data_IF_255162669282
#
_entry.id   IF_255162669282
#
_cell.length_a   1.000
_cell.length_b   1.000
_cell.length_c   1.000
_cell.angle_alpha   90.00
_cell.angle_beta   90.00
_cell.angle_gamma   90.00
#
_symmetry.space_group_name_H-M   'P 1'
#
loop_
_entity.id
_entity.type
_entity.pdbx_description
1 polymer ?
#
# COMPACT_ATOMS: atom_id res chain seq x y z
N UNK A 1 -31.75 5.24 17.33
CA UNK A 1 -33.55 5.51 17.28
C UNK A 1 -33.91 6.22 15.44
N UNK A 2 -32.93 7.18 15.51
CA UNK A 2 -33.45 8.28 14.56
C UNK A 2 -33.06 7.52 12.94
N UNK A 3 -32.35 6.51 12.48
CA UNK A 3 -32.39 5.64 11.56
C UNK A 3 -33.37 4.43 11.78
N UNK A 4 -33.95 4.60 12.46
CA UNK A 4 -35.32 3.20 12.18
C UNK A 4 -36.90 3.90 11.60
N UNK A 5 -36.81 5.05 11.89
CA UNK A 5 -38.52 5.90 11.58
C UNK A 5 -38.03 6.02 9.95
N UNK A 6 -37.74 5.47 9.04
CA UNK A 6 -37.18 5.77 7.38
C UNK A 6 -37.69 4.60 6.95
N UNK A 7 -37.82 3.73 7.33
CA UNK A 7 -38.29 2.11 7.42
C UNK A 7 -39.79 1.96 6.74
N UNK A 8 -40.81 2.92 6.96
CA UNK A 8 -42.11 2.47 6.75
C UNK A 8 -42.97 2.84 5.59
N UNK A 9 -42.05 3.92 4.83
CA UNK A 9 -42.41 5.05 3.86
C UNK A 9 -42.09 4.87 2.31
N UNK A 10 -41.14 4.72 2.26
CA UNK A 10 -40.48 4.43 0.86
C UNK A 10 -40.33 3.26 0.08
N UNK A 11 -40.54 3.57 -1.29
CA UNK A 11 -40.61 2.76 -2.72
C UNK A 11 -39.02 2.21 -2.99
N UNK A 12 -38.21 1.62 -2.10
CA UNK A 12 -36.92 1.30 -2.39
C UNK A 12 -36.71 0.94 -3.38
N UNK A 13 -36.28 1.70 -4.64
CA UNK A 13 -35.66 0.96 -5.90
C UNK A 13 -34.59 0.64 -5.59
N UNK A 14 -33.96 -0.29 -6.46
CA UNK A 14 -32.81 -1.16 -6.33
C UNK A 14 -31.56 -0.52 -6.37
N UNK A 15 -31.57 0.99 -6.77
CA UNK A 15 -30.68 2.56 -6.52
C UNK A 15 -30.03 2.29 -5.16
N UNK A 16 -31.61 2.74 -4.51
CA UNK A 16 -31.49 2.98 -3.57
C UNK A 16 -31.31 2.08 -1.93
N UNK A 17 -31.44 0.76 -2.54
CA UNK A 17 -31.30 -0.53 -1.66
C UNK A 17 -29.69 -0.22 -1.75
N UNK A 18 -29.43 -0.22 -2.65
CA UNK A 18 -27.75 -0.25 -3.21
C UNK A 18 -27.20 0.90 -2.47
N UNK A 19 -27.52 2.20 -2.75
CA UNK A 19 -26.69 3.16 -1.92
C UNK A 19 -26.90 3.30 -0.56
N UNK A 20 -28.06 2.52 0.21
CA UNK A 20 -28.13 1.85 1.64
C UNK A 20 -26.90 1.63 2.02
N UNK A 21 -27.00 0.37 1.30
CA UNK A 21 -25.97 -1.15 1.77
C UNK A 21 -24.59 -0.73 1.44
N UNK A 22 -24.35 0.24 0.46
CA UNK A 22 -22.27 0.78 -0.11
C UNK A 22 -22.62 1.77 1.63
N UNK A 23 -23.62 2.55 1.67
CA UNK A 23 -22.99 3.68 2.91
C UNK A 23 -23.10 3.10 4.33
N UNK A 24 -23.88 2.18 4.46
CA UNK A 24 -23.78 1.30 5.90
C UNK A 24 -22.48 0.47 5.30
N UNK A 25 -22.56 -0.02 4.70
CA UNK A 25 -20.91 -0.47 4.79
C UNK A 25 -19.41 0.19 4.84
N UNK A 26 -19.82 1.96 4.07
CA UNK A 26 -18.98 2.57 4.58
C UNK A 26 -18.64 3.41 5.53
N UNK A 27 -19.89 3.51 6.23
CA UNK A 27 -20.09 3.70 7.80
C UNK A 27 -18.99 2.55 8.73
N UNK A 28 -19.60 1.51 8.44
CA UNK A 28 -18.90 0.47 9.33
C UNK A 28 -17.49 0.66 8.71
N UNK A 29 -16.88 0.55 7.44
CA UNK A 29 -15.61 0.76 7.35
C UNK A 29 -14.55 1.63 7.98
N UNK A 30 -15.34 2.65 7.45
CA UNK A 30 -14.91 4.03 8.60
C UNK A 30 -14.75 4.08 9.59
N UNK A 31 -15.61 3.55 10.63
CA UNK A 31 -15.73 3.10 11.87
C UNK A 31 -14.66 2.36 12.35
N UNK A 32 -14.29 1.16 11.37
CA UNK A 32 -13.32 -0.22 11.63
C UNK A 32 -11.97 0.98 11.73
N UNK A 33 -11.69 1.85 10.72
CA UNK A 33 -9.97 2.47 11.03
C UNK A 33 -10.31 3.02 12.65
N UNK A 34 -11.26 3.29 13.23
CA UNK A 34 -11.01 4.48 14.65
C UNK A 34 -10.95 3.89 15.46
N UNK A 35 -11.77 2.37 15.01
CA UNK A 35 -11.58 0.91 16.70
C UNK A 35 -10.05 0.40 15.97
N UNK A 36 -9.93 0.46 15.09
CA UNK A 36 -8.56 -0.34 15.21
C UNK A 36 -6.88 0.54 15.47
N UNK A 37 -7.41 2.50 15.47
CA UNK A 37 -6.37 3.12 16.01
C UNK A 37 -6.49 3.31 17.45
N UNK A 38 -7.53 2.70 18.32
CA UNK A 38 -8.28 3.10 19.52
C UNK A 38 -7.58 1.31 19.84
N UNK A 39 -7.81 0.12 19.47
CA UNK A 39 -6.76 -1.09 19.86
C UNK A 39 -5.46 -0.85 19.97
N UNK A 40 -5.05 -0.40 18.73
CA UNK A 40 -3.19 0.05 18.63
C UNK A 40 -2.51 0.33 19.78
N UNK A 41 -3.75 1.82 20.46
CA UNK A 41 -3.30 2.99 21.25
C UNK A 41 -3.70 1.56 22.90
N UNK A 42 -4.80 0.96 22.91
CA UNK A 42 -4.93 0.39 24.28
C UNK A 42 -4.29 -0.97 24.78
N UNK A 43 -3.79 -1.58 23.50
CA UNK A 43 -2.91 -3.18 23.84
C UNK A 43 -1.39 -2.57 23.77
N UNK A 44 -0.47 -3.17 24.94
CA UNK A 44 0.38 -2.69 24.36
C UNK A 44 1.61 -3.93 23.94
N UNK A 45 0.67 -4.99 23.12
CA UNK A 45 1.48 -5.75 22.19
C UNK A 45 1.60 -5.27 21.30
N UNK A 46 2.21 -6.08 20.07
CA UNK A 46 1.97 -6.38 18.58
C UNK A 46 0.75 -6.75 17.79
N UNK A 47 0.32 -6.05 16.94
CA UNK A 47 -0.96 -6.84 16.15
C UNK A 47 -0.59 -8.29 15.58
N UNK A 48 -1.71 -9.12 15.67
CA UNK A 48 -1.67 -10.64 15.37
C UNK A 48 -1.61 -10.24 13.75
N UNK A 49 -1.76 -11.37 13.16
CA UNK A 49 -1.88 -11.12 11.71
C UNK A 49 -3.38 -10.89 11.55
N UNK A 50 -4.38 -11.07 11.75
CA UNK A 50 -5.57 -10.73 11.11
C UNK A 50 -6.09 -9.15 11.55
N UNK A 51 -5.50 -9.12 13.07
CA UNK A 51 -6.05 -7.60 13.11
C UNK A 51 -4.86 -6.42 12.45
N UNK A 52 -3.50 -6.99 12.52
CA UNK A 52 -2.48 -5.92 11.15
C UNK A 52 -3.45 -5.93 9.68
N UNK A 53 -4.16 -6.76 9.28
CA UNK A 53 -4.59 -7.17 8.06
C UNK A 53 -6.23 -6.48 8.28
N UNK A 54 -6.75 -6.11 9.48
CA UNK A 54 -7.76 -5.57 9.72
C UNK A 54 -7.58 -4.01 9.93
N UNK A 55 -6.20 -3.27 10.51
CA UNK A 55 -6.08 -2.29 10.22
C UNK A 55 -5.91 -1.65 8.94
N UNK A 56 -4.93 -2.19 8.13
CA UNK A 56 -4.16 -2.45 6.78
C UNK A 56 -5.33 -1.87 5.82
N UNK A 57 -6.45 -2.50 5.56
CA UNK A 57 -7.79 -2.89 5.17
C UNK A 57 -8.66 -1.40 5.66
N UNK A 58 -8.60 -1.22 6.73
CA UNK A 58 -9.54 -0.31 6.80
C UNK A 58 -8.76 0.80 6.25
N UNK A 59 -7.61 1.34 6.78
CA UNK A 59 -7.25 2.63 6.32
C UNK A 59 -6.59 2.72 4.77
N UNK A 60 -6.31 1.46 4.16
CA UNK A 60 -6.04 1.38 2.34
C UNK A 60 -7.58 1.65 2.16
N UNK A 61 -8.78 1.31 2.13
CA UNK A 61 -10.24 1.65 2.00
C UNK A 61 -10.62 3.33 2.36
N UNK A 62 -10.33 3.60 3.51
CA UNK A 62 -10.48 5.17 3.32
C UNK A 62 -9.85 5.92 2.35
N UNK A 63 -8.58 5.57 2.30
CA UNK A 63 -7.85 6.28 1.61
C UNK A 63 -8.06 5.99 0.23
N UNK A 64 -8.45 5.27 -0.05
CA UNK A 64 -8.73 5.03 -1.93
C UNK A 64 -10.34 5.48 -1.88
N UNK A 65 -11.22 5.35 -1.21
CA UNK A 65 -12.19 6.42 -1.12
C UNK A 65 -11.79 7.70 -1.80
N UNK A 66 -11.21 8.01 -0.57
CA UNK A 66 -10.78 9.79 -0.95
C UNK A 66 -9.60 9.90 -1.98
N UNK A 67 -9.13 9.24 -2.43
CA UNK A 67 -7.99 9.62 -3.62
C UNK A 67 -9.18 9.38 -4.95
N UNK A 68 -9.96 8.65 -4.84
CA UNK A 68 -11.26 8.39 -6.35
C UNK A 68 -11.76 9.34 -6.28
N UNK A 69 -12.42 10.15 -4.97
CA UNK A 69 -12.84 11.55 -4.75
C UNK A 69 -11.67 12.48 -5.53
N UNK A 70 -11.14 12.54 -4.66
CA UNK A 70 -9.87 13.59 -5.28
C UNK A 70 -9.47 13.34 -6.80
N UNK A 71 -9.25 12.32 -7.60
CA UNK A 71 -9.06 11.76 -9.15
C UNK A 71 -9.70 12.66 -9.58
N UNK A 72 -11.85 12.56 -9.40
CA UNK A 72 -12.87 12.94 -9.79
C UNK A 72 -13.05 14.49 -9.98
N UNK A 73 -12.52 14.70 -8.78
CA UNK A 73 -12.71 16.58 -8.54
C UNK A 73 -11.39 17.06 -9.48
N UNK A 74 -10.36 16.30 -9.69
CA UNK A 74 -8.88 16.68 -10.63
C UNK A 74 -9.61 16.82 -12.13
N UNK A 75 -10.25 15.93 -12.46
CA UNK A 75 -10.98 15.55 -13.86
C UNK A 75 -11.57 16.67 -13.78
N UNK A 76 -12.78 16.91 -13.42
CA UNK A 76 -13.75 17.99 -13.29
C UNK A 76 -13.63 19.44 -13.81
N UNK A 77 -12.14 19.28 -12.56
CA UNK A 77 -11.58 20.95 -12.76
C UNK A 77 -10.83 20.91 -13.89
N UNK A 78 -10.53 19.84 -15.11
CA UNK A 78 -9.84 19.81 -16.58
C UNK A 78 -10.88 20.04 -17.29
N UNK A 79 -11.96 19.39 -17.14
CA UNK A 79 -13.35 19.79 -18.06
C UNK A 79 -13.59 21.54 -17.72
N UNK A 80 -13.88 21.87 -17.02
CA UNK A 80 -14.40 23.23 -16.58
C UNK A 80 -13.48 24.39 -17.53
N UNK A 81 -12.28 23.88 -17.16
CA UNK A 81 -11.29 24.88 -17.81
C UNK A 81 -11.78 24.37 -19.33
N UNK A 82 -11.74 23.26 -19.71
CA UNK A 82 -12.29 22.90 -21.22
C UNK A 82 -13.53 24.04 -21.66
N UNK A 83 -14.28 23.58 -21.15
CA UNK A 83 -15.65 24.10 -21.58
C UNK A 83 -16.13 25.78 -20.92
N UNK A 84 -14.71 26.48 -20.41
CA UNK A 84 -14.64 27.65 -20.23
C UNK A 84 -16.06 28.13 -19.16
N UNK A 85 -16.49 27.14 -18.06
CA UNK A 85 -17.94 27.42 -17.25
C UNK A 85 -18.01 28.60 -16.63
N UNK A 86 -16.39 29.23 -16.72
CA UNK A 86 -16.53 30.16 -15.78
C UNK A 86 -15.54 30.02 -14.85
N UNK A 87 -14.97 31.02 -13.92
CA UNK A 87 -13.91 30.98 -12.77
C UNK A 87 -14.63 30.45 -11.38
N UNK A 88 -16.04 30.93 -10.98
CA UNK A 88 -17.08 30.66 -9.69
C UNK A 88 -16.69 29.15 -9.86
N UNK A 89 -17.18 28.27 -11.02
CA UNK A 89 -16.71 26.95 -10.76
C UNK A 89 -15.51 26.37 -10.17
N UNK A 90 -14.81 27.06 -11.00
CA UNK A 90 -13.35 26.38 -10.81
C UNK A 90 -12.89 26.39 -9.47
N UNK A 91 -13.26 27.59 -8.77
CA UNK A 91 -13.23 28.27 -7.40
C UNK A 91 -13.64 27.48 -6.52
N UNK A 92 -15.37 26.98 -6.71
CA UNK A 92 -15.69 25.65 -5.74
C UNK A 92 -15.27 24.57 -5.47
N UNK A 93 -14.81 24.04 -7.29
CA UNK A 93 -14.37 22.84 -7.62
C UNK A 93 -12.37 22.74 -6.66
N UNK A 94 -11.86 23.80 -6.92
CA UNK A 94 -11.19 24.08 -5.93
C UNK A 94 -10.52 23.91 -4.15
N UNK A 95 -11.87 24.69 -4.03
CA UNK A 95 -12.02 24.68 -2.48
C UNK A 95 -12.05 23.02 -2.01
N UNK A 96 -13.28 22.51 -2.57
CA UNK A 96 -13.78 21.09 -2.62
C UNK A 96 -12.65 19.68 -2.47
N UNK A 97 -11.50 19.89 -3.81
CA UNK A 97 -10.25 19.78 -4.41
C UNK A 97 -9.42 19.32 -2.51
N UNK A 98 -9.34 21.37 -2.34
CA UNK A 98 -7.95 21.30 -1.26
C UNK A 98 -9.06 20.38 0.59
N UNK A 99 -10.23 20.65 0.17
CA UNK A 99 -10.58 19.25 1.91
C UNK A 99 -10.06 18.28 1.76
N UNK A 100 -10.60 17.73 0.94
CA UNK A 100 -10.49 16.15 0.14
C UNK A 100 -8.81 15.76 0.31
N UNK A 101 -8.01 17.03 -0.31
CA UNK A 101 -6.38 16.47 0.33
C UNK A 101 -5.88 16.46 1.70
N UNK A 102 -6.66 17.61 2.47
CA UNK A 102 -6.60 17.74 3.99
C UNK A 102 -6.57 16.63 4.65
N UNK A 103 -8.13 15.92 4.39
CA UNK A 103 -8.49 15.19 4.59
C UNK A 103 -7.64 13.52 4.48
N UNK A 104 -6.81 13.49 2.84
CA UNK A 104 -6.04 12.48 2.91
C UNK A 104 -5.15 13.02 3.53
N UNK A 105 -3.95 13.62 3.74
CA UNK A 105 -2.98 14.19 4.81
C UNK A 105 -3.14 13.94 6.01
N UNK A 106 -4.49 14.07 6.85
CA UNK A 106 -4.69 13.48 7.81
C UNK A 106 -4.55 11.77 8.08
N UNK A 107 -5.81 11.64 6.86
CA UNK A 107 -5.10 9.70 7.58
C UNK A 107 -3.99 9.21 6.84
N UNK A 108 -3.43 10.07 5.69
CA UNK A 108 -1.70 9.56 5.63
C UNK A 108 -0.67 9.48 6.90
N UNK A 109 -1.10 10.32 7.46
CA UNK A 109 -0.24 11.09 8.64
C UNK A 109 -0.73 10.30 9.70
N UNK A 110 -1.57 10.34 10.08
CA UNK A 110 -2.46 9.60 11.15
C UNK A 110 -1.84 7.87 10.94
N UNK A 111 -1.56 7.11 9.83
CA UNK A 111 -1.48 5.46 9.33
C UNK A 111 -0.12 5.81 9.77
N UNK A 112 0.66 6.43 9.49
CA UNK A 112 2.50 6.53 8.94
C UNK A 112 2.82 6.36 10.87
N UNK A 113 2.07 7.77 11.22
CA UNK A 113 2.59 7.83 12.63
C UNK A 113 1.98 6.83 13.57
N UNK A 114 1.22 5.85 13.44
CA UNK A 114 0.92 4.96 14.02
C UNK A 114 1.83 3.35 13.93
N UNK A 115 2.53 3.42 12.17
CA UNK A 115 2.93 2.28 12.37
C UNK A 115 4.48 2.95 13.01
N UNK A 116 5.15 4.09 12.07
CA UNK A 116 6.20 4.30 12.75
C UNK A 116 6.87 4.45 14.25
N UNK A 117 5.79 5.02 15.24
CA UNK A 117 5.79 5.49 16.25
C UNK A 117 5.39 4.22 17.36
N UNK A 118 4.59 3.70 17.01
CA UNK A 118 3.99 2.51 17.50
C UNK A 118 4.24 1.06 17.31
N UNK A 119 3.83 0.36 15.83
CA UNK A 119 4.07 -0.39 15.81
C UNK A 119 5.26 -1.50 15.46
N UNK A 120 6.21 -0.51 14.56
CA UNK A 120 7.69 -0.92 14.64
C UNK A 120 8.15 -1.05 15.41
N UNK A 121 8.40 0.18 16.41
CA UNK A 121 9.24 -0.36 17.57
C UNK A 121 8.38 -1.39 18.68
N UNK A 122 7.12 -1.90 19.02
CA UNK A 122 6.72 -2.81 19.32
C UNK A 122 7.10 -4.32 18.66
N UNK A 123 7.49 -4.21 17.52
CA UNK A 123 7.92 -5.46 16.97
C UNK A 123 9.34 -5.90 16.61
N UNK A 124 10.27 -4.80 17.08
CA UNK A 124 11.79 -4.48 17.53
C UNK A 124 12.05 -4.97 18.75
N UNK A 125 11.24 -5.00 20.00
CA UNK A 125 11.00 -5.35 21.24
C UNK A 125 10.91 -4.23 22.55
N UNK A 126 10.42 -2.93 21.94
CA UNK A 126 10.21 -1.70 22.68
C UNK A 126 10.91 -0.90 23.98
N UNK A 127 10.77 0.47 23.53
CA UNK A 127 11.04 1.49 24.15
C UNK A 127 12.26 1.77 25.01
N UNK A 128 13.46 0.93 24.96
CA UNK A 128 14.38 1.75 25.61
C UNK A 128 15.48 2.14 25.02
N UNK A 129 15.60 2.03 23.91
CA UNK A 129 16.40 2.28 22.69
C UNK A 129 15.95 3.63 22.05
N UNK A 130 14.93 4.37 22.10
CA UNK A 130 14.48 5.09 21.48
C UNK A 130 14.18 6.53 22.55
N UNK A 131 13.96 6.31 23.78
CA UNK A 131 13.85 7.46 24.74
C UNK A 131 15.14 7.77 25.17
N UNK A 132 16.10 6.96 25.51
CA UNK A 132 17.58 7.17 25.83
C UNK A 132 18.44 8.30 24.62
N UNK A 133 18.11 7.65 23.92
CA UNK A 133 18.55 8.62 22.54
C UNK A 133 18.06 9.54 22.17
N UNK A 134 16.99 10.03 22.63
CA UNK A 134 16.65 11.41 22.82
C UNK A 134 16.97 12.28 24.13
N UNK A 135 16.81 11.66 24.49
CA UNK A 135 17.42 12.02 26.08
C UNK A 135 19.31 12.34 26.31
N UNK A 136 19.65 11.62 25.73
CA UNK A 136 21.46 11.68 25.08
C UNK A 136 21.81 13.16 24.44
N UNK A 137 20.77 13.31 22.93
CA UNK A 137 21.29 14.51 22.41
C UNK A 137 20.69 15.40 22.76
N UNK A 138 19.94 15.11 23.96
CA UNK A 138 19.61 16.58 24.82
C UNK A 138 20.26 17.22 25.58
N UNK A 139 21.47 16.05 26.34
CA UNK A 139 22.28 15.77 27.41
C UNK A 139 23.73 16.78 26.84
N UNK A 140 24.07 16.70 25.47
CA UNK A 140 24.80 17.37 24.72
C UNK A 140 24.98 18.88 24.17
N UNK A 141 24.03 19.15 24.41
CA UNK A 141 23.33 20.42 23.64
C UNK A 141 23.70 21.23 25.21
N UNK A 142 23.75 21.19 26.46
CA UNK A 142 23.94 21.99 27.40
C UNK A 142 25.68 22.12 28.30
N UNK A 143 26.76 21.60 27.65
CA UNK A 143 27.67 22.53 27.87
C UNK A 143 28.93 22.99 26.85
N UNK A 144 28.71 24.19 26.37
CA UNK A 144 29.44 24.94 25.54
C UNK A 144 29.07 26.43 25.10
N UNK A 145 28.58 27.14 26.32
CA UNK A 145 28.58 28.12 26.25
C UNK A 145 29.33 28.90 27.33
N UNK A 146 30.95 29.93 26.48
CA UNK A 146 31.74 30.60 26.63
C UNK A 146 32.75 31.44 25.63
N UNK A 147 32.47 32.13 25.00
CA UNK A 147 33.34 33.21 24.20
C UNK A 147 32.78 33.49 22.84
N UNK A 148 32.13 34.38 22.50
CA UNK A 148 32.37 35.77 22.17
C UNK A 148 32.63 35.39 20.35
N UNK A 149 31.88 36.29 20.07
CA UNK A 149 31.36 37.12 18.91
C UNK A 149 32.14 37.00 17.97
N UNK A 150 31.42 37.56 16.34
CA UNK A 150 31.86 38.18 15.27
C UNK A 150 32.59 37.41 13.77
N UNK A 151 31.25 37.18 13.26
CA UNK A 151 31.94 37.28 11.47
C UNK A 151 30.33 36.66 11.31
N UNK A 152 29.54 37.46 9.86
CA UNK A 152 28.31 37.37 9.02
C UNK A 152 29.09 36.75 7.83
N UNK A 153 28.64 36.03 7.43
CA UNK A 153 28.02 36.21 6.13
C UNK A 153 27.87 34.29 5.63
N UNK A 154 27.04 33.93 5.09
CA UNK A 154 26.44 32.29 4.14
C UNK A 154 26.71 31.71 4.91
N UNK A 155 25.57 30.57 5.64
CA UNK A 155 24.88 29.36 4.57
C UNK A 155 24.06 28.68 5.25
N UNK A 156 22.88 28.97 4.82
CA UNK A 156 21.78 28.08 6.11
C UNK A 156 22.18 26.67 5.69
N UNK A 157 22.36 25.77 6.12
CA UNK A 157 22.59 24.20 6.34
C UNK A 157 21.31 24.24 6.85
N UNK A 158 20.22 22.94 6.46
CA UNK A 158 19.21 22.41 6.64
C UNK A 158 19.79 21.40 7.10
N UNK A 159 19.37 21.24 8.54
CA UNK A 159 19.67 19.71 9.26
C UNK A 159 18.47 18.75 9.25
N UNK A 160 18.95 17.99 7.87
CA UNK A 160 17.74 16.92 8.01
C UNK A 160 17.48 15.86 8.86
N UNK A 161 16.30 15.58 8.93
CA UNK A 161 16.12 14.37 10.36
C UNK A 161 16.77 13.32 9.58
N UNK A 162 17.71 12.62 10.43
CA UNK A 162 18.01 11.14 10.29
C UNK A 162 16.77 10.39 9.67
N UNK A 163 16.97 9.99 8.61
CA UNK A 163 15.97 8.83 7.96
C UNK A 163 16.11 7.27 8.50
N UNK A 164 15.08 6.47 8.50
CA UNK A 164 14.56 5.25 8.91
C UNK A 164 15.79 4.10 8.61
N UNK A 165 17.17 4.71 8.46
CA UNK A 165 17.91 4.23 7.65
C UNK A 165 19.38 4.00 9.24
N UNK A 166 19.50 4.35 9.60
CA UNK A 166 19.95 4.23 11.17
C UNK A 166 19.66 3.55 11.72
N UNK A 167 17.51 3.72 12.31
CA UNK A 167 17.52 2.56 13.04
C UNK A 167 17.58 1.14 12.77
N UNK A 168 17.70 1.20 11.18
CA UNK A 168 17.70 -0.65 10.35
C UNK A 168 18.89 -1.04 10.22
N UNK A 169 20.35 -0.14 10.57
CA UNK A 169 21.70 -0.58 10.44
C UNK A 169 21.84 -1.32 12.04
N UNK A 170 21.19 -0.95 13.09
CA UNK A 170 21.87 -1.28 14.57
C UNK A 170 20.82 -2.69 15.05
N UNK A 171 19.24 -2.81 14.25
CA UNK A 171 18.85 -4.48 14.74
C UNK A 171 19.00 -5.14 13.44
N UNK A 172 20.55 -5.18 13.02
CA UNK A 172 20.94 -6.32 11.82
C UNK A 172 21.98 -7.41 12.80
N UNK A 173 21.75 -7.29 14.12
CA UNK A 173 22.86 -7.62 15.10
C UNK A 173 22.60 -9.04 15.84
N UNK A 174 21.36 -9.74 15.74
CA UNK A 174 20.80 -11.01 15.73
C UNK A 174 19.53 -11.47 14.91
N UNK A 175 19.48 -12.48 14.96
CA UNK A 175 18.53 -13.75 14.67
C UNK A 175 17.32 -13.72 14.31
N UNK A 176 16.91 -12.59 13.89
CA UNK A 176 15.30 -12.35 14.28
C UNK A 176 14.37 -13.36 13.48
N UNK A 177 14.00 -13.93 14.34
CA UNK A 177 12.65 -15.24 13.86
C UNK A 177 12.18 -14.69 12.92
N UNK A 178 11.88 -15.55 11.46
CA UNK A 178 10.96 -15.63 10.00
C UNK A 178 10.23 -14.68 10.37
N UNK A 179 9.14 -14.85 11.27
CA UNK A 179 7.71 -14.13 11.57
C UNK A 179 7.80 -12.13 11.81
N UNK A 180 9.41 -12.19 12.02
CA UNK A 180 9.31 -10.57 12.31
C UNK A 180 9.47 -9.83 11.04
N UNK A 181 10.14 -10.65 10.06
CA UNK A 181 10.23 -10.27 8.66
C UNK A 181 9.23 -10.11 7.86
N UNK A 182 8.42 -10.71 7.46
CA UNK A 182 7.41 -10.42 6.83
C UNK A 182 6.41 -9.04 7.73
N UNK A 183 6.44 -9.63 8.65
CA UNK A 183 5.77 -7.85 9.65
C UNK A 183 6.63 -6.71 9.45
N UNK A 184 7.89 -6.64 9.28
CA UNK A 184 8.65 -5.83 9.27
C UNK A 184 8.65 -5.18 7.51
N UNK A 185 8.43 -5.81 6.92
CA UNK A 185 8.27 -5.92 4.95
C UNK A 185 6.85 -5.11 5.53
N UNK A 186 5.82 -5.69 5.88
CA UNK A 186 4.37 -4.99 5.34
C UNK A 186 4.59 -3.98 6.22
N UNK A 187 4.75 -3.96 7.22
CA UNK A 187 5.14 -1.83 8.23
C UNK A 187 5.63 -1.30 7.50
N UNK A 188 7.03 -1.43 6.66
CA UNK A 188 7.62 -0.49 5.95
C UNK A 188 6.51 -0.76 4.48
N UNK A 189 6.38 -1.37 4.17
CA UNK A 189 5.50 -1.18 2.66
C UNK A 189 4.37 -0.09 3.29
N UNK A 190 3.48 -0.58 4.01
CA UNK A 190 2.27 0.27 4.32
C UNK A 190 2.47 1.94 4.90
N UNK A 191 3.92 2.41 5.17
CA UNK A 191 4.83 3.29 5.03
C UNK A 191 5.02 3.89 3.54
N UNK A 192 5.87 3.22 3.02
CA UNK A 192 5.74 3.78 1.43
C UNK A 192 4.89 3.82 0.43
N UNK A 193 3.53 3.14 1.03
CA UNK A 193 2.15 3.43 0.32
C UNK A 193 1.80 4.65 0.75
N UNK A 194 1.43 4.96 1.84
CA UNK A 194 0.99 6.40 2.45
C UNK A 194 1.79 7.73 2.13
N UNK A 195 3.51 7.60 2.59
CA UNK A 195 3.91 8.82 1.48
C UNK A 195 3.74 8.57 0.27
N UNK A 196 3.71 7.73 -0.32
CA UNK A 196 3.33 8.07 -1.93
C UNK A 196 1.81 8.38 -2.59
N UNK A 197 0.75 8.14 -1.51
CA UNK A 197 -0.55 9.34 -1.41
C UNK A 197 -0.17 10.54 -1.33
N UNK A 198 0.75 10.49 -0.12
CA UNK A 198 0.78 11.97 0.01
C UNK A 198 1.86 12.87 -1.03
N UNK A 199 3.02 11.68 -1.65
CA UNK A 199 3.22 12.41 -2.87
C UNK A 199 2.49 13.44 -4.03
N UNK A 200 1.61 12.16 -4.50
CA UNK A 200 0.51 12.11 -5.60
C UNK A 200 -0.21 13.71 -5.75
N UNK A 201 -0.71 13.93 -3.95
CA UNK A 201 -1.20 14.64 -4.21
C UNK A 201 -1.46 16.51 -4.03
N UNK A 202 0.16 16.60 -4.01
CA UNK A 202 1.11 17.44 -3.72
C UNK A 202 1.52 17.90 -5.02
N UNK A 203 1.97 19.30 -5.34
CA UNK A 203 2.54 19.71 -6.47
C UNK A 203 3.85 20.09 -6.12
N UNK A 204 4.70 20.60 -7.50
CA UNK A 204 5.50 20.89 -7.65
C UNK A 204 7.21 20.20 -6.77
N UNK A 205 7.81 21.32 -6.18
CA UNK A 205 8.97 20.59 -5.07
C UNK A 205 7.81 20.03 -3.95
N UNK A 206 6.78 20.97 -3.58
CA UNK A 206 6.32 19.64 -2.47
C UNK A 206 6.01 18.26 -2.46
N UNK A 207 5.71 17.66 -4.02
CA UNK A 207 5.96 16.29 -3.69
C UNK A 207 7.12 15.42 -3.35
N UNK A 208 8.72 16.54 -3.24
CA UNK A 208 10.11 15.92 -3.26
C UNK A 208 9.96 15.30 -1.98
N UNK A 209 9.60 15.57 -0.62
CA UNK A 209 10.24 14.68 0.49
C UNK A 209 9.21 13.97 0.97
N UNK A 210 7.74 13.69 0.62
CA UNK A 210 7.49 12.53 0.50
C UNK A 210 7.68 11.54 -0.23
N UNK A 211 7.70 11.73 -1.60
CA UNK A 211 8.47 10.77 -2.32
C UNK A 211 9.92 10.75 -1.92
N UNK A 212 10.52 11.16 -1.58
CA UNK A 212 11.60 10.31 -1.10
C UNK A 212 11.40 9.52 0.22
N UNK A 213 10.83 9.81 1.36
CA UNK A 213 10.25 8.99 2.16
C UNK A 213 9.68 7.38 1.66
N UNK A 214 8.45 7.79 0.42
CA UNK A 214 8.24 6.49 -0.09
C UNK A 214 8.67 5.41 -0.57
N UNK A 215 9.94 5.98 -1.27
CA UNK A 215 11.05 5.48 -1.61
C UNK A 215 11.83 4.60 -0.87
N UNK A 216 12.64 5.52 0.56
CA UNK A 216 13.31 5.00 1.35
C UNK A 216 12.48 3.66 2.12
N UNK A 217 11.33 3.72 2.37
CA UNK A 217 10.32 3.00 3.33
C UNK A 217 10.20 1.45 2.08
N UNK A 218 10.35 1.60 0.38
CA UNK A 218 10.27 0.71 0.20
C UNK A 218 11.68 -0.16 -0.27
N UNK A 219 12.84 1.01 -0.59
CA UNK A 219 14.03 0.51 -0.54
C UNK A 219 14.29 -0.87 0.05
N UNK A 220 14.12 0.06 1.48
CA UNK A 220 14.39 -1.30 2.84
C UNK A 220 13.75 -2.22 3.19
N UNK A 221 12.22 -2.15 3.15
CA UNK A 221 11.44 -3.52 2.78
C UNK A 221 11.91 -4.52 1.26
N UNK A 222 12.57 -3.88 0.77
CA UNK A 222 12.96 -4.87 -0.32
C UNK A 222 13.94 -5.37 -0.06
N UNK A 223 15.33 -4.61 -0.09
CA UNK A 223 16.22 -5.01 0.97
C UNK A 223 15.79 -6.10 1.27
N UNK A 224 15.27 -6.39 2.79
CA UNK A 224 14.80 -7.11 3.90
C UNK A 224 14.16 -8.62 3.02
N UNK A 225 13.05 -7.64 2.27
CA UNK A 225 12.23 -9.13 1.19
C UNK A 225 13.13 -9.90 0.49
N UNK A 226 14.22 -9.29 0.19
CA UNK A 226 15.64 -10.09 -0.55
C UNK A 226 16.12 -10.81 0.08
N UNK A 227 16.85 -10.70 1.30
CA UNK A 227 17.89 -11.33 2.17
C UNK A 227 17.29 -12.65 2.47
N UNK A 228 17.47 -13.99 1.72
CA UNK A 228 17.75 -15.12 2.12
C UNK A 228 17.41 -15.26 3.79
N UNK A 229 18.09 -14.63 4.25
CA UNK A 229 18.14 -14.96 6.13
C UNK A 229 16.46 -14.51 6.56
N UNK A 230 15.71 -13.37 5.95
CA UNK A 230 14.53 -13.41 6.25
C UNK A 230 13.53 -14.02 5.56
N UNK A 231 13.51 -15.11 4.71
CA UNK A 231 12.96 -16.62 4.76
C UNK A 231 11.48 -16.09 4.29
N UNK A 232 11.58 -15.28 3.28
CA UNK A 232 10.28 -14.28 2.86
C UNK A 232 10.26 -14.89 1.34
N UNK A 233 9.29 -16.16 0.86
CA UNK A 233 9.07 -16.48 -0.56
C UNK A 233 8.75 -15.43 -1.49
N UNK A 234 9.49 -16.09 -2.39
CA UNK A 234 9.04 -14.63 -3.20
C UNK A 234 7.76 -15.11 -4.22
N UNK A 235 7.33 -15.91 -4.06
CA UNK A 235 5.61 -16.02 -4.19
C UNK A 235 4.72 -15.53 -2.86
N UNK A 236 5.52 -15.15 -1.91
CA UNK A 236 5.00 -14.38 -0.37
C UNK A 236 3.91 -12.99 -0.74
N UNK A 237 2.66 -13.03 -0.17
CA UNK A 237 1.62 -12.06 -0.76
C UNK A 237 2.60 -10.74 -0.09
N UNK A 238 3.25 -10.70 0.65
CA UNK A 238 3.67 -9.35 1.01
C UNK A 238 4.91 -8.95 0.44
N UNK A 239 5.61 -9.60 0.02
CA UNK A 239 6.38 -9.79 -0.85
C UNK A 239 6.37 -9.23 -2.53
N UNK A 240 5.58 -9.93 -2.95
CA UNK A 240 4.82 -9.68 -4.36
C UNK A 240 3.56 -8.56 -4.15
N UNK A 241 3.27 -7.76 -2.85
CA UNK A 241 2.84 -6.75 -2.74
C UNK A 241 3.60 -5.84 -2.73
N UNK A 242 4.78 -5.93 -2.38
CA UNK A 242 5.63 -4.91 -1.96
C UNK A 242 6.52 -4.56 -3.18
N UNK A 243 6.59 -5.65 -4.03
CA UNK A 243 7.22 -5.15 -6.02
C UNK A 243 6.25 -4.49 -6.32
N UNK A 244 4.63 -4.92 -6.86
CA UNK A 244 3.76 -4.53 -7.55
C UNK A 244 3.87 -2.59 -6.89
N UNK A 245 3.80 -2.66 -5.76
CA UNK A 245 3.64 -1.00 -5.08
C UNK A 245 4.76 -0.31 -5.42
N UNK A 246 6.10 -0.93 -5.36
CA UNK A 246 7.03 0.07 -5.87
C UNK A 246 7.02 -0.22 -7.33
N UNK A 247 7.32 -0.92 -8.00
CA UNK A 247 6.84 -0.67 -9.25
C UNK A 247 5.97 0.76 -9.70
N UNK A 248 4.61 0.22 -9.01
CA UNK A 248 3.98 1.84 -9.36
C UNK A 248 4.43 2.79 -8.87
N UNK A 249 4.87 2.94 -7.96
CA UNK A 249 5.70 4.05 -7.40
C UNK A 249 6.54 4.87 -8.37
N UNK A 250 7.88 3.96 -9.13
CA UNK A 250 8.25 4.29 -9.99
C UNK A 250 8.41 5.15 -11.13
N UNK A 251 6.55 4.09 -11.46
CA UNK A 251 6.29 4.79 -12.75
C UNK A 251 5.40 5.97 -12.21
N UNK A 252 4.66 6.39 -11.74
CA UNK A 252 3.22 6.87 -11.55
C UNK A 252 4.22 8.16 -10.43
N UNK A 253 5.47 8.34 -9.67
CA UNK A 253 5.75 9.16 -9.34
C UNK A 253 7.15 9.67 -9.02
N UNK A 254 7.84 8.83 -9.65
CA UNK A 254 8.99 9.15 -10.00
C UNK A 254 9.21 9.03 -11.82
N UNK A 255 8.40 9.21 -12.15
CA UNK A 255 8.16 9.27 -13.65
C UNK A 255 9.17 8.34 -14.43
N UNK A 256 9.81 6.99 -14.22
CA UNK A 256 10.34 6.54 -14.52
C UNK A 256 10.19 4.63 -14.35
N UNK A 257 9.53 4.74 -15.42
CA UNK A 257 9.18 3.87 -16.42
C UNK A 257 10.43 2.69 -16.69
N UNK A 258 11.32 3.08 -17.02
CA UNK A 258 12.38 1.93 -16.88
C UNK A 258 12.65 0.90 -15.90
N UNK A 259 12.82 1.58 -14.41
CA UNK A 259 12.80 1.00 -13.62
C UNK A 259 11.72 -0.03 -12.42
N UNK A 260 10.73 0.87 -13.49
CA UNK A 260 9.15 0.42 -13.04
C UNK A 260 9.27 -0.99 -13.28
N UNK A 261 9.36 -1.17 -14.89
CA UNK A 261 9.46 -2.43 -15.27
C UNK A 261 10.50 -3.41 -14.92
N UNK A 262 11.77 -3.32 -14.90
CA UNK A 262 12.77 -4.01 -14.35
C UNK A 262 12.18 -4.23 -12.79
N UNK A 263 11.52 -3.64 -11.94
CA UNK A 263 11.13 -4.19 -11.06
C UNK A 263 10.13 -5.37 -10.75
N UNK A 264 9.37 -4.32 -11.47
CA UNK A 264 7.91 -5.53 -11.72
C UNK A 264 8.20 -6.73 -13.08
N UNK A 265 9.22 -6.96 -13.44
CA UNK A 265 9.27 -8.29 -14.39
C UNK A 265 10.09 -9.25 -13.55
N UNK A 266 11.26 -8.97 -12.71
CA UNK A 266 11.97 -9.67 -12.01
C UNK A 266 10.89 -10.13 -10.52
N UNK A 267 9.87 -9.58 -9.96
CA UNK A 267 9.05 -9.78 -9.21
C UNK A 267 8.08 -10.96 -9.76
N UNK A 268 7.70 -10.81 -11.01
CA UNK A 268 6.86 -11.89 -11.99
C UNK A 268 7.78 -13.02 -12.22
N UNK A 269 8.98 -12.72 -12.77
CA UNK A 269 9.86 -13.96 -13.21
C UNK A 269 9.97 -14.81 -12.10
N UNK A 270 10.77 -14.45 -10.87
CA UNK A 270 10.72 -14.96 -9.86
C UNK A 270 9.59 -15.73 -8.81
N UNK A 271 8.55 -14.75 -9.27
CA UNK A 271 7.54 -15.28 -8.58
C UNK A 271 6.51 -16.87 -9.21
N UNK A 272 6.85 -16.57 -10.61
CA UNK A 272 6.32 -17.37 -11.53
C UNK A 272 6.85 -19.04 -11.52
N UNK A 273 8.74 -18.85 -11.14
CA UNK A 273 9.59 -19.84 -11.10
C UNK A 273 9.27 -20.93 -9.43
N UNK A 274 8.44 -20.07 -8.72
CA UNK A 274 8.46 -20.57 -7.49
C UNK A 274 6.85 -20.90 -7.37
N UNK A 275 6.00 -21.06 -8.43
CA UNK A 275 4.74 -20.70 -8.26
C UNK A 275 4.07 -22.51 -8.09
N UNK A 276 4.62 -22.93 -8.77
CA UNK A 276 4.61 -24.40 -8.55
C UNK A 276 4.60 -25.55 -7.42
N UNK A 277 5.11 -24.75 -6.13
CA UNK A 277 5.83 -25.40 -5.83
C UNK A 277 4.71 -24.41 -4.35
N UNK A 278 3.53 -24.31 -4.85
CA UNK A 278 2.58 -23.61 -3.80
C UNK A 278 1.01 -25.04 -4.40
N UNK A 279 1.40 -25.75 -5.37
CA UNK A 279 0.31 -26.71 -5.81
C UNK A 279 -0.22 -27.15 -4.69
N UNK A 280 0.27 -27.45 -3.34
CA UNK A 280 -0.42 -28.02 -2.34
C UNK A 280 -1.27 -27.02 -1.71
N UNK A 281 -1.07 -25.97 -1.61
CA UNK A 281 -1.97 -25.06 -0.96
C UNK A 281 -2.33 -23.96 -1.82
N UNK A 282 -3.46 -24.46 -2.17
CA UNK A 282 -4.34 -23.52 -3.34
C UNK A 282 -4.95 -22.63 -2.99
N UNK A 283 -5.05 -22.34 -1.81
CA UNK A 283 -5.33 -20.80 -0.90
C UNK A 283 -4.04 -19.64 -1.15
N UNK A 284 -2.70 -20.23 -0.93
CA UNK A 284 -1.55 -19.76 -1.18
C UNK A 284 -1.46 -19.32 -2.54
N UNK A 285 -1.51 -20.27 -3.39
CA UNK A 285 -1.46 -20.44 -4.92
C UNK A 285 -2.19 -18.94 -5.23
N UNK A 286 -3.92 -19.53 -4.89
CA UNK A 286 -4.83 -18.46 -5.43
C UNK A 286 -4.00 -17.17 -4.96
N UNK A 287 -3.85 -16.42 -4.01
CA UNK A 287 -3.59 -15.12 -3.36
C UNK A 287 -2.05 -14.60 -4.22
N UNK A 288 -1.30 -15.63 -4.42
CA UNK A 288 0.23 -15.51 -4.75
C UNK A 288 -0.30 -15.08 -6.84
N UNK A 289 -1.17 -15.85 -7.43
CA UNK A 289 -1.76 -15.65 -8.79
C UNK A 289 -2.18 -14.67 -9.33
N UNK A 290 -2.84 -13.80 -8.19
CA UNK A 290 -3.73 -13.06 -8.23
C UNK A 290 -2.52 -11.83 -7.84
N UNK A 291 -1.98 -11.61 -7.13
CA UNK A 291 -1.11 -10.47 -7.90
C UNK A 291 0.30 -10.57 -8.52
N UNK A 292 0.71 -11.55 -9.35
CA UNK A 292 1.18 -11.78 -10.34
C UNK A 292 0.71 -11.56 -11.24
N UNK A 293 -0.60 -11.66 -11.54
CA UNK A 293 -1.72 -11.23 -12.51
C UNK A 293 -1.90 -9.69 -12.33
N UNK A 294 -1.82 -9.45 -11.51
CA UNK A 294 -1.99 -7.48 -11.35
C UNK A 294 -0.83 -7.43 -11.66
N UNK A 295 0.59 -7.72 -11.09
CA UNK A 295 1.72 -7.41 -11.79
C UNK A 295 2.05 -6.93 -13.53
N UNK A 296 1.74 -8.26 -13.60
CA UNK A 296 1.51 -8.80 -15.47
C UNK A 296 0.90 -7.38 -16.40
N UNK A 297 -0.61 -7.39 -15.83
CA UNK A 297 -1.07 -6.29 -16.34
C UNK A 297 -0.79 -4.80 -16.72
N UNK A 298 0.15 -4.76 -15.49
CA UNK A 298 0.89 -3.62 -15.13
C UNK A 298 2.34 -3.09 -16.20
N UNK A 299 2.66 -4.40 -16.62
CA UNK A 299 3.98 -4.59 -17.48
C UNK A 299 3.70 -4.27 -18.71
N UNK A 300 1.95 -5.14 -19.15
CA UNK A 300 1.72 -5.01 -20.39
C UNK A 300 1.09 -3.33 -20.70
N UNK A 301 0.49 -2.45 -19.71
CA UNK A 301 0.30 -1.27 -19.96
C UNK A 301 1.34 -0.59 -19.80
N UNK A 302 2.33 -1.11 -19.36
CA UNK A 302 3.40 0.32 -19.53
C UNK A 302 4.22 0.35 -21.14
N UNK A 303 4.72 -1.07 -20.98
CA UNK A 303 4.97 -1.18 -22.13
C UNK A 303 4.45 -0.87 -23.65
N UNK A 304 2.70 -0.63 -23.90
CA UNK A 304 2.13 0.10 -24.27
C UNK A 304 2.36 1.08 -24.71
N UNK A 305 2.91 1.76 -23.78
CA UNK A 305 3.46 3.18 -24.29
C UNK A 305 4.67 3.95 -24.57
N UNK A 306 5.88 2.64 -23.81
CA UNK A 306 7.03 3.34 -24.16
C UNK A 306 6.67 2.28 -26.33
N UNK A 307 6.14 1.45 -26.31
CA UNK A 307 5.90 0.98 -27.88
C UNK A 307 5.71 2.02 -28.64
N UNK A 308 4.31 2.98 -28.39
CA UNK A 308 4.74 4.15 -28.91
C UNK A 308 5.02 5.24 -28.98
N UNK A 309 5.72 5.07 -28.09
CA UNK A 309 6.99 6.45 -28.06
C UNK A 309 8.01 6.35 -28.89
N UNK A 310 8.64 4.66 -28.68
CA UNK A 310 10.09 4.21 -29.54
C UNK A 310 9.50 3.26 -30.94
N UNK A 311 8.86 3.63 -32.32
CA UNK A 311 9.41 3.23 -33.48
C UNK A 311 10.44 3.08 -33.99
N UNK A 312 11.54 2.42 -33.48
CA UNK A 312 12.00 1.95 -34.05
C UNK A 312 12.58 0.86 -33.62
N UNK A 313 12.74 -0.85 -33.86
CA UNK A 313 13.72 -1.71 -34.08
C UNK A 313 14.20 -2.68 -33.16
N UNK A 314 13.74 -3.57 -32.74
CA UNK A 314 14.20 -5.37 -32.42
C UNK A 314 13.55 -6.04 -31.70
N UNK A 315 13.27 -7.01 -32.48
CA UNK A 315 12.36 -8.28 -32.58
C UNK A 315 13.11 -9.61 -32.08
N UNK A 316 12.40 -10.31 -31.57
CA UNK A 316 12.50 -12.02 -31.93
C UNK A 316 12.63 -12.65 -30.61
N UNK A 317 13.51 -11.80 -29.50
CA UNK A 317 13.22 -12.35 -27.85
C UNK A 317 12.52 -12.19 -27.39
N UNK A 318 11.70 -11.20 -27.26
CA UNK A 318 10.91 -10.78 -25.82
C UNK A 318 9.17 -11.20 -26.98
N UNK A 319 9.08 -11.66 -27.39
CA UNK A 319 8.32 -12.51 -28.10
C UNK A 319 7.61 -14.19 -27.35
N UNK A 320 8.97 -14.82 -27.29
CA UNK A 320 8.40 -15.61 -26.89
C UNK A 320 8.43 -15.99 -25.23
N UNK A 321 9.49 -15.27 -24.32
CA UNK A 321 9.66 -14.73 -23.23
C UNK A 321 7.86 -14.69 -22.67
N UNK A 322 7.22 -13.46 -23.81
CA UNK A 322 5.75 -13.35 -23.31
C UNK A 322 4.65 -14.69 -23.22
N UNK A 323 5.03 -15.04 -24.59
CA UNK A 323 3.89 -16.65 -24.55
C UNK A 323 4.52 -17.92 -23.69
N UNK A 324 5.70 -17.70 -22.79
CA UNK A 324 5.65 -18.56 -21.79
C UNK A 324 5.20 -18.22 -20.62
N UNK A 325 5.17 -16.81 -20.17
CA UNK A 325 4.55 -16.27 -19.41
C UNK A 325 3.11 -16.13 -19.44
N UNK A 326 2.60 -16.01 -20.43
CA UNK A 326 1.05 -16.23 -20.74
C UNK A 326 0.64 -17.40 -20.48
N UNK A 327 1.38 -18.63 -21.13
CA UNK A 327 1.08 -19.91 -21.12
C UNK A 327 0.89 -20.56 -18.84
N UNK A 328 1.80 -20.29 -18.24
CA UNK A 328 2.05 -20.40 -17.20
C UNK A 328 0.97 -19.26 -16.36
N UNK A 329 0.42 -18.36 -16.51
CA UNK A 329 -0.74 -17.59 -15.94
C UNK A 329 -2.17 -18.12 -16.44
N UNK A 330 -2.19 -18.76 -17.71
CA UNK A 330 -3.71 -19.17 -18.27
C UNK A 330 -3.60 -20.67 -17.51
N UNK A 331 -2.18 -21.62 -17.17
CA UNK A 331 -2.92 -22.94 -16.68
C UNK A 331 -2.98 -22.51 -14.97
N UNK A 332 -2.76 -21.05 -14.45
CA UNK A 332 -2.69 -21.04 -12.93
C UNK A 332 -4.57 -20.46 -13.21
N UNK A 333 -4.91 -19.77 -14.02
CA UNK A 333 -6.35 -19.78 -14.18
C UNK A 333 -7.18 -20.43 -14.60
N UNK A 334 -6.92 -21.63 -15.66
CA UNK A 334 -7.48 -22.83 -15.75
C UNK A 334 -7.43 -23.80 -14.48
N UNK A 335 -6.08 -23.95 -13.62
CA UNK A 335 -6.68 -24.25 -12.20
C UNK A 335 -6.98 -24.21 -11.33
N UNK A 336 -7.36 -22.57 -11.38
CA UNK A 336 -8.46 -21.96 -10.52
C UNK A 336 -9.78 -21.93 -10.51
N UNK A 337 -10.26 -21.58 -12.04
CA UNK A 337 -11.46 -22.32 -12.81
C UNK A 337 -11.85 -23.93 -12.28
N UNK A 338 -11.21 -24.52 -12.08
CA UNK A 338 -11.07 -26.27 -11.95
C UNK A 338 -11.64 -26.40 -10.46
N UNK A 339 -10.56 -25.70 -9.46
CA UNK A 339 -10.79 -25.61 -8.18
C UNK A 339 -12.17 -25.36 -7.31
N UNK A 340 -12.65 -23.87 -7.81
CA UNK A 340 -13.68 -23.79 -8.27
C UNK A 340 -15.05 -24.40 -8.37
N UNK A 341 -15.26 -24.87 -9.29
CA UNK A 341 -16.19 -25.83 -9.60
C UNK A 341 -16.03 -27.08 -8.13
N UNK A 342 -15.05 -27.39 -8.24
CA UNK A 342 -14.31 -28.47 -7.13
C UNK A 342 -15.23 -28.21 -5.58
N UNK A 343 -15.47 -27.08 -5.02
CA UNK A 343 -15.50 -26.24 -3.98
C UNK A 343 -17.44 -25.99 -4.04
N UNK A 344 -17.57 -25.65 -5.25
CA UNK A 344 -19.08 -25.43 -5.32
C UNK A 344 -19.72 -26.70 -5.24
N UNK A 345 -19.54 -27.85 -6.05
CA UNK A 345 -20.02 -29.42 -5.74
C UNK A 345 -19.80 -30.16 -4.73
N UNK A 346 -18.88 -29.36 -3.49
CA UNK A 346 -19.04 -29.51 -2.60
C UNK A 346 -19.76 -29.05 -1.26
N UNK A 347 -19.80 -27.80 -1.59
CA UNK A 347 -21.00 -27.00 -1.03
C UNK A 347 -22.27 -27.60 -1.35
N UNK A 348 -23.10 -28.00 -2.31
CA UNK A 348 -23.92 -28.54 -3.21
C UNK A 348 -24.18 -29.97 -2.52
N UNK A 349 -23.02 -31.11 -2.28
CA UNK A 349 -22.81 -31.73 -1.72
C UNK A 349 -23.15 -31.74 -0.26
N UNK A 350 -22.40 -31.45 -0.02
CA UNK A 350 -22.75 -30.78 2.17
C UNK A 350 -23.84 -30.62 2.03
N UNK A 351 -24.75 -29.39 1.32
CA UNK A 351 -26.29 -29.00 1.53
C UNK A 351 -27.28 -30.29 1.55
N UNK A 352 -26.86 -31.05 -0.03
CA UNK A 352 -27.69 -32.39 -0.09
C UNK A 352 -27.66 -33.64 1.32
N UNK A 353 -26.90 -33.59 1.74
CA UNK A 353 -26.41 -34.36 3.18
C UNK A 353 -26.67 -33.84 4.28
N UNK A 354 -26.99 -32.49 4.43
CA UNK A 354 -27.86 -31.80 5.91
C UNK A 354 -29.07 -32.34 5.68
N UNK A 355 -29.83 -32.10 4.36
CA UNK A 355 -31.06 -32.18 3.69
C UNK A 355 -31.67 -33.94 4.27
N UNK A 356 -30.62 -35.02 3.86
CA UNK A 356 -30.86 -36.17 4.12
C UNK A 356 -31.02 -36.92 5.48
N UNK A 357 -30.57 -36.17 6.19
CA UNK A 357 -30.44 -36.41 7.55
C UNK A 357 -31.55 -35.91 8.58
N UNK A 358 -32.55 -34.96 8.11
CA UNK A 358 -33.61 -34.61 8.92
C UNK A 358 -35.03 -35.25 8.79
N UNK A 359 -35.04 -36.52 7.86
CA UNK A 359 -35.99 -37.50 7.86
C UNK A 359 -35.22 -39.32 9.15
#
# INVERSE_FOLDING_TARGET
MRALCALLFCDVTKDSLLSYYTHTLTIFKTDMRQIMKELVVTIDEDLDPQERNMLSVASKNETTRRRQQWVCVQTNIGQIKRENMGEDFLNIAREYQEKIEDELKEICKETIDLVEGVLLPRLLGGTEHYEQQHQEEQKQGEQGEQGEQEAQQQQQHHESPKTVTALLSEASKEHSPRYKSDQKIFYLKMIGDYYRYLAEIQRGEARIPHAMRSQDAYEKALEIARDPKAGVATTHPVRLGLSLNYSVFHHEIREDTKSALEIAQTALDEGLEDLDALTDNARAYKDAALILKLIKDNISMWQSYTSSSESSGGGNKEEENKKEKDAGLNAAQEQLSKTRIEEDDKEDAAVTNKENNKE
#
